data_IF_250113315658
#
_entry.id   IF_250113315658
#
_cell.length_a   1.000
_cell.length_b   1.000
_cell.length_c   1.000
_cell.angle_alpha   90.00
_cell.angle_beta   90.00
_cell.angle_gamma   90.00
#
_symmetry.space_group_name_H-M   'P 1'
#
loop_
_entity.id
_entity.type
_entity.pdbx_description
1 polymer ?
#
# COMPACT_ATOMS: atom_id res chain seq x y z
N UNK A 1 -77.88 -63.38 20.06
CA UNK A 1 -77.99 -64.05 18.79
C UNK A 1 -77.60 -63.17 18.02
N UNK A 2 -76.08 -63.03 17.99
CA UNK A 2 -74.96 -63.63 16.91
C UNK A 2 -75.24 -62.68 15.57
N UNK A 3 -73.94 -61.44 15.54
CA UNK A 3 -73.21 -61.61 14.65
C UNK A 3 -73.88 -60.98 13.52
N UNK A 4 -72.91 -60.23 12.93
CA UNK A 4 -72.78 -59.56 11.80
C UNK A 4 -71.07 -58.53 11.23
N UNK A 5 -69.90 -58.66 10.91
CA UNK A 5 -69.31 -58.15 10.35
C UNK A 5 -69.66 -56.20 10.02
N UNK A 6 -68.12 -56.33 9.66
CA UNK A 6 -67.08 -55.91 8.37
C UNK A 6 -66.42 -54.55 8.53
N UNK A 7 -65.13 -55.21 8.17
CA UNK A 7 -63.97 -54.11 8.16
C UNK A 7 -63.99 -52.99 7.57
N UNK A 8 -63.67 -51.64 7.61
CA UNK A 8 -63.04 -50.65 6.93
C UNK A 8 -62.58 -49.01 7.71
N UNK A 9 -60.95 -48.93 7.68
CA UNK A 9 -60.73 -47.78 7.34
C UNK A 9 -60.70 -46.85 8.80
N UNK A 10 -59.71 -46.21 9.46
CA UNK A 10 -59.42 -44.99 8.62
C UNK A 10 -58.05 -44.41 9.44
N UNK A 11 -57.09 -44.05 8.30
CA UNK A 11 -55.32 -43.73 8.88
C UNK A 11 -55.57 -42.31 9.04
N UNK A 12 -54.41 -41.92 10.46
CA UNK A 12 -53.80 -40.58 10.40
C UNK A 12 -54.31 -39.36 10.10
N UNK A 13 -54.26 -38.26 11.19
CA UNK A 13 -53.52 -37.15 10.96
C UNK A 13 -53.05 -36.65 12.23
N UNK A 14 -52.08 -36.29 13.45
CA UNK A 14 -51.78 -35.91 14.09
C UNK A 14 -50.96 -34.62 13.60
N UNK A 15 -51.10 -33.08 13.56
CA UNK A 15 -50.55 -32.18 13.55
C UNK A 15 -50.03 -31.15 14.69
N UNK A 16 -48.70 -31.56 14.87
CA UNK A 16 -47.92 -31.13 15.75
C UNK A 16 -47.02 -29.96 15.45
N UNK A 17 -47.13 -29.21 16.12
CA UNK A 17 -46.81 -27.84 15.55
C UNK A 17 -45.42 -27.88 16.08
N UNK A 18 -44.17 -26.95 15.41
CA UNK A 18 -42.81 -26.73 15.55
C UNK A 18 -42.56 -25.14 15.11
N UNK A 19 -42.32 -24.18 15.64
CA UNK A 19 -41.69 -23.09 15.81
C UNK A 19 -40.36 -23.00 15.44
N UNK A 20 -39.77 -22.39 14.39
CA UNK A 20 -38.20 -22.21 14.13
C UNK A 20 -38.44 -20.82 14.55
N UNK A 21 -37.34 -20.89 15.44
CA UNK A 21 -36.29 -19.55 15.66
C UNK A 21 -35.25 -19.57 14.92
N UNK A 22 -35.24 -18.18 14.26
CA UNK A 22 -34.12 -17.97 13.22
C UNK A 22 -33.12 -17.31 14.14
N UNK A 23 -32.42 -17.68 14.53
CA UNK A 23 -31.38 -16.86 14.99
C UNK A 23 -30.44 -16.05 14.00
N UNK A 24 -29.80 -14.83 13.99
CA UNK A 24 -29.64 -14.23 13.36
C UNK A 24 -27.87 -14.41 13.56
N UNK A 25 -27.16 -14.90 12.52
CA UNK A 25 -25.46 -15.20 12.88
C UNK A 25 -24.79 -14.01 12.62
N UNK A 26 -24.55 -13.27 13.63
CA UNK A 26 -23.59 -12.06 13.84
C UNK A 26 -22.16 -12.93 12.86
N UNK A 27 -21.83 -12.56 11.76
CA UNK A 27 -20.65 -12.16 10.88
C UNK A 27 -20.14 -11.30 11.63
N UNK A 28 -19.06 -11.65 12.53
CA UNK A 28 -17.56 -11.13 12.49
C UNK A 28 -17.07 -10.39 11.62
N UNK A 29 -16.82 -9.33 10.92
CA UNK A 29 -16.13 -9.07 9.73
C UNK A 29 -15.04 -8.55 10.73
N UNK A 30 -13.81 -9.42 10.74
CA UNK A 30 -12.62 -9.39 11.19
C UNK A 30 -12.02 -8.03 10.28
N UNK A 31 -11.48 -6.70 11.00
CA UNK A 31 -10.77 -5.55 10.28
C UNK A 31 -10.18 -6.63 9.46
N UNK A 32 -9.98 -6.11 7.66
CA UNK A 32 -9.16 -6.39 7.11
C UNK A 32 -7.88 -5.30 7.80
N UNK A 33 -6.76 -6.33 8.26
CA UNK A 33 -5.50 -5.25 8.50
C UNK A 33 -5.17 -4.62 6.90
N UNK A 34 -5.44 -3.33 7.07
CA UNK A 34 -5.20 -2.29 5.99
C UNK A 34 -3.73 -2.66 5.97
N UNK A 35 -3.51 -3.89 4.24
CA UNK A 35 -2.12 -3.22 4.11
C UNK A 35 -1.41 -2.01 3.86
N UNK A 36 -0.46 -1.54 4.87
CA UNK A 36 0.37 -0.69 4.89
C UNK A 36 1.05 -0.58 3.91
N UNK A 37 0.84 -0.99 2.69
CA UNK A 37 1.65 -0.68 1.70
C UNK A 37 2.20 1.29 1.58
N UNK A 38 3.33 1.07 0.84
CA UNK A 38 3.43 2.68 0.94
C UNK A 38 3.62 2.29 -0.70
N UNK A 39 3.22 3.73 -0.98
CA UNK A 39 3.58 3.99 -2.68
C UNK A 39 4.16 5.83 -2.66
N UNK A 40 4.61 5.70 -3.61
CA UNK A 40 5.88 7.28 -3.84
C UNK A 40 5.63 7.43 -5.11
N UNK A 41 5.19 8.67 -5.44
CA UNK A 41 5.71 9.26 -7.29
C UNK A 41 6.74 10.12 -6.97
N UNK A 42 8.25 9.83 -7.15
CA UNK A 42 8.97 9.91 -7.24
C UNK A 42 9.92 10.89 -8.61
N UNK A 43 10.19 12.29 -8.46
CA UNK A 43 10.41 12.89 -9.50
C UNK A 43 11.49 13.71 -9.90
N UNK A 44 12.69 13.67 -10.41
CA UNK A 44 13.57 14.49 -10.71
C UNK A 44 13.47 15.13 -11.82
N UNK A 45 13.64 16.71 -11.52
CA UNK A 45 14.03 18.20 -12.84
C UNK A 45 15.13 18.76 -12.50
N UNK A 46 15.60 19.18 -13.82
CA UNK A 46 16.48 20.25 -13.62
C UNK A 46 15.86 21.90 -13.55
N UNK A 47 16.91 22.91 -13.92
CA UNK A 47 16.33 23.77 -14.21
C UNK A 47 16.61 24.47 -15.77
N UNK A 48 16.76 23.36 -16.68
CA UNK A 48 16.72 23.47 -18.13
C UNK A 48 14.35 23.41 -18.00
N UNK A 49 14.12 24.34 -18.60
CA UNK A 49 12.65 24.36 -18.97
C UNK A 49 12.18 23.29 -20.35
N UNK A 50 13.21 23.09 -21.10
CA UNK A 50 13.21 22.37 -22.27
C UNK A 50 13.39 20.85 -21.73
N UNK A 51 14.07 20.62 -20.66
CA UNK A 51 13.82 18.85 -20.27
C UNK A 51 13.22 18.74 -19.41
N UNK A 52 12.09 17.51 -20.34
CA UNK A 52 10.92 17.35 -19.24
C UNK A 52 11.40 16.19 -17.68
N UNK A 53 10.57 16.50 -16.40
CA UNK A 53 10.94 15.97 -15.60
C UNK A 53 10.84 14.22 -15.53
N UNK A 54 12.18 13.48 -15.17
CA UNK A 54 12.19 11.88 -15.01
C UNK A 54 10.95 11.89 -13.84
N UNK A 55 10.18 10.62 -14.13
CA UNK A 55 8.92 9.93 -12.94
C UNK A 55 9.28 8.88 -12.82
N UNK A 56 9.09 8.45 -11.82
CA UNK A 56 8.87 6.68 -11.28
C UNK A 56 7.78 6.56 -10.31
N UNK A 57 7.39 5.54 -10.04
CA UNK A 57 6.61 4.90 -8.98
C UNK A 57 7.14 3.99 -8.40
N UNK A 58 7.30 4.31 -6.54
CA UNK A 58 7.77 3.17 -5.94
C UNK A 58 6.88 2.92 -5.11
N UNK A 59 6.92 1.28 -5.15
CA UNK A 59 6.15 0.95 -4.15
C UNK A 59 6.84 0.30 -3.26
N UNK A 60 6.22 0.14 -2.22
CA UNK A 60 7.14 -0.79 -0.53
C UNK A 60 5.87 -1.27 0.08
N UNK A 61 6.62 -2.55 1.05
CA UNK A 61 5.91 -3.36 1.50
C UNK A 61 4.61 -3.73 0.91
N UNK A 62 4.77 -4.55 -0.26
CA UNK A 62 6.16 -5.06 -0.88
C UNK A 62 6.43 -4.21 -2.03
N UNK A 63 8.01 -4.21 -2.13
CA UNK A 63 8.39 -3.11 -2.88
C UNK A 63 8.37 -4.04 -5.03
N UNK A 64 8.41 -2.60 -5.38
CA UNK A 64 8.14 -2.64 -6.95
C UNK A 64 7.72 -1.28 -7.28
N UNK A 65 7.04 -1.55 -8.72
CA UNK A 65 6.61 -0.33 -9.24
C UNK A 65 7.30 -0.01 -10.56
N UNK A 66 7.62 1.26 -11.28
CA UNK A 66 8.37 1.52 -12.45
C UNK A 66 9.74 1.75 -11.88
N UNK A 67 10.31 2.02 -10.54
CA UNK A 67 11.31 2.45 -9.94
C UNK A 67 12.23 0.96 -10.18
N UNK A 68 13.41 1.21 -10.65
CA UNK A 68 14.36 0.31 -10.97
C UNK A 68 15.21 -0.54 -10.37
N UNK A 69 15.67 0.40 -9.22
CA UNK A 69 16.09 -0.26 -7.66
C UNK A 69 15.22 -0.42 -6.70
N UNK A 70 14.10 -0.56 -7.15
CA UNK A 70 12.82 -0.64 -5.66
C UNK A 70 13.15 -1.31 -4.18
N UNK A 71 13.88 -2.15 -4.77
CA UNK A 71 13.97 -3.04 -3.23
C UNK A 71 14.92 -1.79 -2.42
N UNK A 72 16.35 -1.49 -2.72
CA UNK A 72 17.12 -0.48 -2.52
C UNK A 72 16.41 0.94 -2.23
N UNK A 73 15.83 1.57 -2.96
CA UNK A 73 14.75 2.66 -2.73
C UNK A 73 14.50 2.34 -1.24
N UNK A 74 13.23 1.46 -1.48
CA UNK A 74 12.30 1.03 0.14
C UNK A 74 13.43 1.23 1.27
N UNK A 75 14.97 0.03 1.23
CA UNK A 75 15.46 0.01 2.33
C UNK A 75 16.29 1.37 2.79
N UNK A 76 15.69 2.33 1.92
CA UNK A 76 16.77 3.50 2.19
C UNK A 76 15.34 4.20 3.20
N UNK A 77 14.45 3.98 2.64
CA UNK A 77 12.96 4.74 3.09
C UNK A 77 12.88 4.41 4.50
N UNK A 78 13.14 2.87 4.52
CA UNK A 78 12.79 2.19 5.97
C UNK A 78 13.55 3.31 6.94
N UNK A 79 14.46 3.44 6.64
CA UNK A 79 15.65 3.46 7.96
C UNK A 79 15.08 4.84 8.33
N UNK A 80 14.14 5.80 7.48
CA UNK A 80 14.00 6.86 8.26
C UNK A 80 12.46 6.84 8.13
N UNK A 81 11.54 5.68 8.11
CA UNK A 81 10.21 5.90 8.58
C UNK A 81 9.52 6.44 7.31
N UNK A 82 9.88 6.59 5.94
CA UNK A 82 9.37 7.55 4.95
C UNK A 82 9.69 9.27 5.18
N UNK A 83 10.41 9.30 6.01
CA UNK A 83 10.38 11.12 5.91
C UNK A 83 12.00 11.14 5.45
N UNK A 84 11.82 11.57 4.21
CA UNK A 84 12.94 11.89 3.12
C UNK A 84 13.92 13.10 3.70
N UNK A 85 13.36 13.74 5.21
CA UNK A 85 13.93 15.10 5.51
C UNK A 85 15.35 14.90 6.41
N UNK A 86 14.98 13.42 7.26
CA UNK A 86 15.98 12.58 7.96
C UNK A 86 16.46 12.46 7.22
N UNK A 87 17.25 12.08 6.02
CA UNK A 87 18.38 11.59 4.87
C UNK A 87 19.17 12.77 4.83
N UNK A 88 20.55 12.00 5.55
CA UNK A 88 22.13 13.02 5.56
C UNK A 88 22.54 12.40 4.32
N UNK A 89 23.69 13.72 4.09
CA UNK A 89 24.54 13.72 2.90
C UNK A 89 25.18 12.72 3.78
N UNK A 90 25.60 11.52 3.12
CA UNK A 90 26.46 10.28 2.24
C UNK A 90 28.02 11.01 2.50
N UNK A 91 29.00 10.07 2.49
CA UNK A 91 30.41 9.96 2.09
C UNK A 91 30.22 10.33 0.59
N UNK A 92 30.51 11.66 -0.39
CA UNK A 92 30.93 11.13 -1.74
C UNK A 92 31.75 12.77 -2.04
N UNK A 93 32.53 12.55 -3.13
CA UNK A 93 33.77 13.52 -3.51
C UNK A 93 33.04 13.93 -4.93
N UNK A 94 32.11 15.27 -4.94
CA UNK A 94 31.42 15.59 -5.73
C UNK A 94 32.21 16.78 -6.11
N UNK A 95 32.21 17.17 -7.19
CA UNK A 95 32.51 18.73 -8.41
C UNK A 95 32.24 19.94 -7.60
N UNK A 96 32.51 20.95 -7.77
CA UNK A 96 31.82 22.17 -7.32
C UNK A 96 31.30 22.78 -8.49
N UNK A 97 30.78 21.79 -9.51
CA UNK A 97 29.96 22.52 -10.43
C UNK A 97 28.67 22.84 -10.27
N UNK A 98 27.98 23.95 -10.57
CA UNK A 98 26.85 24.33 -10.40
C UNK A 98 25.83 23.85 -11.54
N UNK A 99 24.89 22.76 -11.28
CA UNK A 99 24.04 22.48 -12.14
C UNK A 99 22.96 21.98 -11.42
N UNK A 100 22.07 22.61 -10.64
CA UNK A 100 21.09 22.50 -9.72
C UNK A 100 19.83 21.17 -10.26
N UNK A 101 19.58 20.21 -9.36
CA UNK A 101 18.77 19.58 -9.79
C UNK A 101 17.69 19.50 -8.72
N UNK A 102 15.98 19.24 -8.90
CA UNK A 102 15.50 19.34 -7.74
C UNK A 102 14.75 17.78 -7.84
N UNK A 103 14.70 17.53 -6.73
CA UNK A 103 14.14 16.20 -6.16
C UNK A 103 12.41 16.03 -5.39
N UNK A 104 12.30 15.61 -6.12
CA UNK A 104 10.64 15.46 -5.09
C UNK A 104 9.55 14.12 -4.55
N UNK A 105 9.26 13.73 -3.80
CA UNK A 105 8.21 12.53 -3.25
C UNK A 105 7.25 12.85 -3.09
N UNK A 106 6.40 12.39 -3.49
CA UNK A 106 4.35 12.68 -3.12
C UNK A 106 3.97 11.28 -2.93
N UNK A 107 3.11 10.97 -1.95
CA UNK A 107 2.34 9.75 -1.84
C UNK A 107 2.05 9.57 -0.19
N UNK A 108 2.44 8.45 -0.06
CA UNK A 108 1.91 7.61 1.34
C UNK A 108 2.96 6.52 1.98
N UNK A 109 3.26 6.49 3.00
CA UNK A 109 4.17 5.75 3.95
C UNK A 109 3.33 5.00 4.67
N UNK A 110 3.08 3.81 5.17
CA UNK A 110 2.48 3.62 6.15
C UNK A 110 1.35 3.79 6.48
N UNK A 111 0.29 5.02 5.56
CA UNK A 111 -0.41 5.40 6.11
C UNK A 111 -0.01 6.72 6.31
N UNK A 112 0.78 7.09 6.18
CA UNK A 112 1.44 8.76 6.69
C UNK A 112 1.17 9.39 5.08
N UNK A 113 0.79 10.63 5.11
CA UNK A 113 1.66 11.41 3.66
C UNK A 113 2.83 11.80 3.70
N UNK A 114 3.67 11.80 2.61
CA UNK A 114 4.41 12.02 2.37
C UNK A 114 4.76 13.18 1.50
N UNK A 115 5.53 14.30 1.96
CA UNK A 115 6.10 15.34 0.69
C UNK A 115 7.20 15.44 0.92
N UNK A 116 7.82 15.41 0.22
CA UNK A 116 9.29 16.18 0.16
C UNK A 116 9.82 16.60 -1.17
N UNK A 117 10.76 17.94 -1.33
CA UNK A 117 11.08 18.79 -2.24
C UNK A 117 12.51 19.64 -1.81
N UNK A 118 13.52 19.02 -2.71
CA UNK A 118 14.49 19.68 -2.53
C UNK A 118 15.50 19.65 -3.33
N UNK A 119 16.14 20.99 -3.66
CA UNK A 119 16.69 21.42 -4.42
C UNK A 119 18.68 21.05 -3.94
N UNK A 120 19.36 20.30 -5.07
CA UNK A 120 20.91 20.08 -4.68
C UNK A 120 21.54 20.71 -5.93
N UNK A 121 22.43 21.40 -5.64
CA UNK A 121 23.89 22.00 -6.13
C UNK A 121 23.94 21.42 -7.22
N UNK A 122 24.12 19.97 -7.43
CA UNK A 122 24.29 19.07 -9.03
C UNK A 122 23.83 17.69 -8.27
N UNK A 123 23.73 16.98 -9.17
CA UNK A 123 23.44 15.45 -9.19
C UNK A 123 24.16 14.61 -8.25
N UNK A 124 25.33 14.65 -8.25
CA UNK A 124 26.42 14.03 -7.20
C UNK A 124 25.86 14.34 -6.00
N UNK A 125 26.34 15.48 -5.38
CA UNK A 125 25.45 16.09 -3.99
C UNK A 125 23.86 15.53 -3.61
N UNK A 126 23.08 15.24 -4.89
CA UNK A 126 21.67 14.81 -4.59
C UNK A 126 21.56 13.48 -4.42
N UNK A 127 22.41 12.54 -5.00
CA UNK A 127 22.09 11.12 -5.30
C UNK A 127 23.38 10.79 -3.64
N UNK A 128 24.65 11.53 -3.20
CA UNK A 128 25.20 11.14 -1.89
C UNK A 128 24.16 11.12 -0.95
N UNK A 129 22.91 12.53 -1.04
CA UNK A 129 22.02 12.61 0.08
C UNK A 129 20.79 11.73 0.05
N UNK A 130 20.52 10.84 -0.79
CA UNK A 130 19.22 10.35 -1.16
C UNK A 130 19.69 8.96 -1.35
N UNK A 131 20.88 8.25 -1.64
CA UNK A 131 20.90 7.43 -2.05
C UNK A 131 20.56 6.27 -3.24
N UNK A 132 19.42 5.50 -2.56
CA UNK A 132 18.67 5.01 -4.44
C UNK A 132 17.41 5.57 -4.47
N UNK A 133 16.71 6.23 -3.66
CA UNK A 133 15.25 6.56 -3.77
C UNK A 133 15.16 7.32 -4.90
N UNK A 134 16.53 7.95 -5.62
CA UNK A 134 15.89 8.95 -6.66
C UNK A 134 16.72 8.34 -8.06
N UNK A 135 17.67 6.90 -7.73
CA UNK A 135 18.31 6.37 -8.93
C UNK A 135 17.47 6.02 -9.93
N UNK A 136 17.11 6.70 -10.60
CA UNK A 136 16.20 6.24 -11.78
C UNK A 136 16.07 7.01 -13.23
#
# INVERSE_FOLDING_TARGET
MVDTRLTGRIFLTAAALTGAALVPALANAEPAAEANGSTLHLTVSTQNRDEAPRTVVLNCHPSGGSHPHADAACQTLDAVNGDLNLLSEGQAMCTLQYQPVTYTASGTWQGRPVSFEKTYSNECVAEASTGKVFAF
#
